data_IF_521451205741
#
_entry.id   IF_521451205741
#
_cell.length_a   1.000
_cell.length_b   1.000
_cell.length_c   1.000
_cell.angle_alpha   90.00
_cell.angle_beta   90.00
_cell.angle_gamma   90.00
#
_symmetry.space_group_name_H-M   'P 1'
#
loop_
_entity.id
_entity.type
_entity.pdbx_description
1 polymer ?
#
# COMPACT_ATOMS: atom_id res chain seq x y z
N UNK A 1 6.92 42.29 5.68
CA UNK A 1 7.88 41.02 5.12
C UNK A 1 7.78 40.05 5.92
N UNK A 2 6.54 39.60 6.47
CA UNK A 2 6.18 38.72 7.46
C UNK A 2 5.27 38.16 6.94
N UNK A 3 4.62 37.54 5.55
CA UNK A 3 3.11 36.69 5.13
C UNK A 3 3.74 35.59 4.28
N UNK A 4 4.82 35.37 3.70
CA UNK A 4 4.92 34.66 2.75
C UNK A 4 5.57 32.95 3.27
N UNK A 5 5.63 32.83 4.21
CA UNK A 5 6.15 31.51 4.42
C UNK A 5 4.73 30.84 5.47
N UNK A 6 3.76 31.57 5.53
CA UNK A 6 2.46 30.33 6.14
C UNK A 6 1.91 29.61 4.75
N UNK A 7 2.36 29.24 3.93
CA UNK A 7 1.25 28.83 2.25
C UNK A 7 2.11 27.55 2.15
N UNK A 8 3.07 26.66 3.28
CA UNK A 8 3.29 25.16 3.26
C UNK A 8 2.02 24.27 2.36
N UNK A 9 1.57 24.50 1.04
CA UNK A 9 0.26 24.10 0.32
C UNK A 9 0.38 22.58 1.13
N UNK A 10 -0.53 22.08 2.35
CA UNK A 10 -0.97 20.92 3.03
C UNK A 10 -1.02 20.12 1.68
N UNK A 11 -0.42 19.12 1.44
CA UNK A 11 -0.85 17.99 0.57
C UNK A 11 -2.44 17.95 0.27
N UNK A 12 -3.38 17.88 -0.76
CA UNK A 12 -5.01 18.29 -0.73
C UNK A 12 -4.80 16.43 -1.02
N UNK A 13 -6.46 16.23 -1.27
CA UNK A 13 -6.88 15.04 -1.53
C UNK A 13 -7.22 14.81 -3.04
N UNK A 14 -7.13 15.91 -4.33
CA UNK A 14 -6.69 16.03 -5.30
C UNK A 14 -5.33 16.07 -5.87
N UNK A 15 -4.06 16.39 -4.78
CA UNK A 15 -2.70 15.90 -5.60
C UNK A 15 -2.76 14.53 -4.87
N UNK A 16 -3.04 13.75 -4.10
CA UNK A 16 -2.92 12.84 -3.79
C UNK A 16 -3.41 11.68 -5.15
N UNK A 17 -4.63 11.73 -5.26
CA UNK A 17 -5.58 11.04 -6.43
C UNK A 17 -4.55 11.34 -8.19
N UNK A 18 -3.94 12.60 -8.08
CA UNK A 18 -2.94 12.60 -9.16
C UNK A 18 -1.51 11.84 -9.06
N UNK A 19 -1.08 11.77 -7.78
CA UNK A 19 0.16 11.27 -7.39
C UNK A 19 -0.09 9.63 -7.89
N UNK A 20 -1.26 9.31 -7.27
CA UNK A 20 -1.53 7.94 -7.23
C UNK A 20 -2.10 7.32 -8.79
N UNK A 21 -3.07 7.96 -9.35
CA UNK A 21 -3.22 7.25 -10.87
C UNK A 21 -1.26 7.25 -11.72
N UNK A 22 -1.16 8.26 -11.61
CA UNK A 22 0.32 8.78 -12.27
C UNK A 22 1.37 7.57 -11.45
N UNK A 23 1.35 7.26 -10.43
CA UNK A 23 2.04 5.68 -10.28
C UNK A 23 1.57 4.49 -9.79
N UNK A 24 0.25 4.46 -9.93
CA UNK A 24 -0.38 2.79 -9.83
C UNK A 24 0.53 1.82 -10.64
N UNK A 25 0.76 2.09 -11.81
CA UNK A 25 1.00 1.26 -12.27
C UNK A 25 2.84 0.28 -12.18
N UNK A 26 3.21 1.82 -11.46
CA UNK A 26 4.30 1.08 -10.92
C UNK A 26 4.37 0.56 -9.31
N UNK A 27 3.55 1.19 -8.93
CA UNK A 27 3.27 0.38 -7.62
C UNK A 27 2.08 -1.29 -7.50
N UNK A 28 1.78 -1.72 -8.76
CA UNK A 28 1.23 -2.70 -9.40
C UNK A 28 2.20 -3.57 -9.68
N UNK A 29 3.10 -2.76 -10.68
CA UNK A 29 4.62 -3.76 -10.66
C UNK A 29 5.14 -4.29 -9.47
N UNK A 30 5.31 -3.06 -8.51
CA UNK A 30 5.83 -3.81 -7.25
C UNK A 30 5.19 -4.79 -6.54
N UNK A 31 3.94 -4.83 -6.20
CA UNK A 31 3.44 -5.73 -5.57
C UNK A 31 3.14 -7.36 -6.60
N UNK A 32 3.18 -6.83 -7.78
CA UNK A 32 3.29 -8.86 -8.71
C UNK A 32 4.40 -9.04 -8.20
N UNK A 33 5.85 -8.15 -8.07
CA UNK A 33 7.06 -9.20 -8.04
C UNK A 33 6.85 -9.52 -6.25
N UNK A 34 6.37 -9.07 -5.55
CA UNK A 34 6.23 -9.62 -4.10
C UNK A 34 5.34 -10.72 -3.88
N UNK A 35 4.16 -10.95 -4.78
CA UNK A 35 2.84 -11.53 -4.39
C UNK A 35 2.76 -13.26 -5.16
N UNK A 36 2.52 -13.85 -4.74
CA UNK A 36 2.47 -15.24 -5.87
C UNK A 36 0.97 -14.92 -6.72
N UNK A 37 0.35 -14.85 -6.32
CA UNK A 37 -1.23 -14.75 -6.39
C UNK A 37 -1.26 -13.28 -7.31
N UNK A 38 -1.62 -13.42 -8.78
CA UNK A 38 -2.22 -12.35 -8.81
C UNK A 38 -3.00 -11.62 -8.92
N UNK A 39 -4.66 -12.35 -8.68
CA UNK A 39 -5.33 -11.68 -8.02
C UNK A 39 -5.52 -11.17 -6.81
N UNK A 40 -4.58 -11.27 -6.10
CA UNK A 40 -4.38 -10.31 -4.44
C UNK A 40 -3.73 -8.93 -5.06
N UNK A 41 -3.13 -9.09 -6.07
CA UNK A 41 -2.49 -7.45 -6.34
C UNK A 41 -3.50 -6.41 -6.25
N UNK A 42 -4.75 -6.88 -6.59
CA UNK A 42 -5.82 -5.55 -6.57
C UNK A 42 -6.19 -5.19 -5.24
N UNK A 43 -6.16 -6.30 -4.01
CA UNK A 43 -6.80 -6.20 -2.41
C UNK A 43 -6.08 -5.42 -2.07
N UNK A 44 -4.61 -5.73 -2.33
CA UNK A 44 -3.46 -4.89 -1.78
C UNK A 44 -3.11 -3.46 -2.39
N UNK A 45 -3.49 -3.15 -3.11
CA UNK A 45 -3.10 -2.22 -3.95
C UNK A 45 -4.37 -1.09 -3.26
N UNK A 46 -5.52 -1.56 -3.48
CA UNK A 46 -6.84 -1.08 -2.62
C UNK A 46 -6.84 -0.43 -1.34
N UNK A 47 -6.47 -1.72 -0.53
CA UNK A 47 -6.15 -1.56 0.88
C UNK A 47 -5.37 -0.38 0.86
N UNK A 48 -3.91 -0.64 0.43
CA UNK A 48 -2.45 0.38 0.26
C UNK A 48 -3.36 1.69 -0.17
N UNK A 49 -4.14 1.90 -0.84
CA UNK A 49 -4.01 3.14 -1.33
C UNK A 49 -5.50 3.88 -0.29
N UNK A 50 -6.10 3.48 0.77
CA UNK A 50 -6.50 3.50 1.71
C UNK A 50 -5.61 4.10 2.64
N UNK A 51 -4.90 3.53 3.00
CA UNK A 51 -4.11 3.94 3.90
C UNK A 51 -2.69 4.77 3.85
N UNK A 52 -2.68 5.36 2.38
CA UNK A 52 -1.93 6.41 1.70
C UNK A 52 -2.76 7.66 2.04
N UNK A 53 -4.07 7.60 1.65
CA UNK A 53 -4.70 8.84 1.81
C UNK A 53 -5.28 9.16 3.07
N UNK A 54 -5.37 8.16 4.39
CA UNK A 54 -5.09 8.31 5.83
C UNK A 54 -3.60 8.96 6.14
N UNK A 55 -2.79 8.86 5.35
CA UNK A 55 -1.65 8.87 5.54
C UNK A 55 -0.73 10.29 5.18
N UNK A 56 -1.72 10.77 4.16
CA UNK A 56 -1.25 11.70 3.55
C UNK A 56 -0.29 13.40 3.65
N UNK A 57 -1.16 13.53 5.06
CA UNK A 57 -0.27 14.24 5.69
C UNK A 57 0.95 14.20 6.72
N UNK A 58 1.41 12.90 6.30
CA UNK A 58 2.89 12.62 6.47
C UNK A 58 3.86 12.90 5.59
N UNK A 59 3.41 12.92 3.82
CA UNK A 59 4.39 13.27 2.80
C UNK A 59 4.44 14.88 3.23
N UNK A 60 6.05 14.73 2.69
CA UNK A 60 6.64 16.25 2.87
C UNK A 60 6.49 16.88 1.54
N UNK A 61 6.71 16.09 0.34
CA UNK A 61 6.90 16.39 -1.23
C UNK A 61 6.60 15.32 -2.10
N UNK A 62 5.86 15.86 -2.75
CA UNK A 62 5.00 14.91 -4.33
C UNK A 62 6.06 13.92 -4.82
N UNK A 63 7.52 13.81 -5.14
CA UNK A 63 8.21 13.46 -5.43
C UNK A 63 8.57 12.51 -3.78
N UNK A 64 8.44 12.58 -2.84
CA UNK A 64 8.09 11.27 -2.17
C UNK A 64 7.38 10.40 -2.59
N UNK A 65 6.24 10.01 -2.92
CA UNK A 65 5.35 9.52 -3.18
C UNK A 65 5.39 8.37 -3.48
N UNK A 66 6.41 8.26 -4.48
CA UNK A 66 6.61 6.55 -5.37
C UNK A 66 7.12 6.04 -4.24
N UNK A 67 8.69 6.18 -3.71
CA UNK A 67 9.30 5.69 -2.52
C UNK A 67 8.40 5.22 -1.48
N UNK A 68 7.30 6.03 -0.44
CA UNK A 68 6.77 6.22 0.60
C UNK A 68 5.39 5.30 -0.09
N UNK A 69 4.93 5.52 -1.37
CA UNK A 69 3.90 4.33 -1.43
C UNK A 69 4.15 2.83 -1.50
N UNK A 70 5.27 2.66 -2.13
CA UNK A 70 5.99 0.96 -1.82
C UNK A 70 6.09 0.70 -0.93
N UNK A 71 6.80 1.17 0.33
CA UNK A 71 6.65 1.25 1.70
C UNK A 71 4.88 0.92 2.26
N UNK A 72 4.42 1.09 2.17
CA UNK A 72 2.68 0.62 2.36
C UNK A 72 2.12 -0.43 1.40
N UNK A 73 2.82 -0.23 0.30
CA UNK A 73 2.68 -1.78 -0.47
C UNK A 73 3.28 -3.25 -0.20
N UNK A 74 4.42 -2.86 0.31
CA UNK A 74 5.61 -4.11 0.64
C UNK A 74 4.86 -4.64 2.05
N UNK A 75 4.58 -3.50 3.03
CA UNK A 75 4.01 -4.16 4.41
C UNK A 75 2.63 -4.63 4.45
N UNK A 76 1.52 -4.31 3.12
CA UNK A 76 0.17 -4.73 3.01
C UNK A 76 0.22 -6.66 2.40
N UNK A 77 1.55 -6.33 1.30
CA UNK A 77 1.96 -7.70 0.65
C UNK A 77 2.77 -8.70 1.93
N UNK A 78 3.30 -8.40 2.89
CA UNK A 78 3.57 -8.80 3.65
C UNK A 78 2.05 -9.51 4.39
N UNK A 79 1.47 -8.53 5.08
CA UNK A 79 0.08 -9.16 5.97
C UNK A 79 -0.63 -9.80 4.81
N UNK A 80 -1.02 -10.05 3.77
CA UNK A 80 -1.53 -10.67 3.07
C UNK A 80 -0.79 -12.18 3.22
N UNK A 81 0.52 -12.29 2.59
CA UNK A 81 1.08 -13.55 2.89
C UNK A 81 0.93 -14.33 4.45
N UNK A 82 1.56 -13.40 5.35
CA UNK A 82 0.72 -13.88 6.65
C UNK A 82 -0.58 -14.52 6.45
N UNK A 83 -1.62 -14.16 6.80
CA UNK A 83 -3.20 -14.64 6.66
C UNK A 83 -3.07 -15.73 5.33
N UNK A 84 -2.14 -15.58 4.17
CA UNK A 84 -2.37 -17.00 4.04
C UNK A 84 -1.84 -18.13 4.01
N UNK A 85 -0.72 -17.95 4.79
CA UNK A 85 0.24 -19.36 5.73
C UNK A 85 -0.74 -19.65 6.60
N UNK A 86 -1.25 -18.61 7.74
CA UNK A 86 -1.81 -18.90 8.67
C UNK A 86 -3.44 -19.64 8.52
N UNK A 87 -4.19 -19.49 7.35
CA UNK A 87 -5.02 -20.15 6.63
C UNK A 87 -4.39 -21.13 6.33
N UNK A 88 -3.61 -21.60 5.45
CA UNK A 88 -3.16 -22.84 4.97
C UNK A 88 -2.39 -23.67 6.11
N UNK A 89 -1.93 -23.59 7.43
CA UNK A 89 -1.57 -23.68 8.70
C UNK A 89 -2.74 -24.43 9.54
N UNK A 90 -4.09 -23.83 9.50
CA UNK A 90 -5.14 -24.20 10.16
C UNK A 90 -5.84 -25.85 9.45
N UNK A 91 -5.81 -25.82 8.10
CA UNK A 91 -5.95 -27.01 7.63
C UNK A 91 -4.91 -28.38 7.33
N UNK A 92 -4.26 -27.96 7.89
CA UNK A 92 -2.78 -28.59 8.24
C UNK A 92 -3.03 -29.38 9.67
N UNK A 93 -3.37 -28.54 10.44
CA UNK A 93 -3.74 -29.05 11.95
C UNK A 93 -4.76 -30.04 11.98
N UNK A 94 -6.05 -29.82 11.25
CA UNK A 94 -6.94 -30.53 11.02
C UNK A 94 -7.16 -31.39 10.05
N UNK A 95 -6.24 -31.81 9.56
CA UNK A 95 -6.32 -32.62 8.55
C UNK A 95 -5.22 -33.86 8.78
N UNK A 96 -4.25 -33.85 10.06
CA UNK A 96 -3.16 -34.39 10.73
C UNK A 96 -4.02 -34.86 11.81
N UNK A 97 -5.43 -34.64 12.12
CA UNK A 97 -6.24 -35.10 12.76
C UNK A 97 -7.27 -36.09 12.84
N UNK A 98 -7.11 -35.99 11.14
CA UNK A 98 -8.26 -36.68 10.54
C UNK A 98 -7.52 -38.53 10.10
N UNK A 99 -6.25 -38.30 10.17
CA UNK A 99 -5.20 -39.67 10.08
C UNK A 99 -4.81 -40.40 11.33
#
# INVERSE_FOLDING_TARGET
>A
MSNEKEKKSKLTEVDFMRMFLKHENALRAFARSLLPDWDAVGDVLQDASVIMWQKLGQLEDENGFLPWGKVIVRFRCYKYLEQKKKKGAVFSSELIAIL
#
